data_IF_890855726894
#
_entry.id   IF_890855726894
#
_cell.length_a   1.000
_cell.length_b   1.000
_cell.length_c   1.000
_cell.angle_alpha   90.00
_cell.angle_beta   90.00
_cell.angle_gamma   90.00
#
_symmetry.space_group_name_H-M   'P 1'
#
loop_
_entity.id
_entity.type
_entity.pdbx_description
1 polymer ?
#
# COMPACT_ATOMS: atom_id res chain seq x y z
N UNK A 1 -13.42 29.97 1.60
CA UNK A 1 -12.88 28.88 1.03
C UNK A 1 -11.90 28.23 2.16
N UNK A 2 -13.04 27.16 2.31
CA UNK A 2 -12.12 25.89 2.70
C UNK A 2 -10.84 25.52 2.93
N UNK A 3 -9.81 26.07 3.39
CA UNK A 3 -8.55 25.85 3.36
C UNK A 3 -7.49 24.56 3.75
N UNK A 4 -8.27 24.06 4.07
CA UNK A 4 -7.84 22.31 4.86
C UNK A 4 -8.23 21.14 3.30
N UNK A 5 -9.10 21.36 2.23
CA UNK A 5 -9.84 20.16 1.52
C UNK A 5 -8.24 20.01 0.81
N UNK A 6 -7.58 18.85 0.10
CA UNK A 6 -6.78 18.64 -0.72
C UNK A 6 -7.16 17.33 -1.51
N UNK A 7 -7.33 17.34 -3.03
CA UNK A 7 -7.66 16.41 -3.55
C UNK A 7 -6.69 15.31 -4.32
N UNK A 8 -6.87 14.24 -4.02
CA UNK A 8 -5.81 13.08 -4.56
C UNK A 8 -7.13 12.25 -5.56
N UNK A 9 -6.38 12.46 -6.65
CA UNK A 9 -7.44 12.19 -7.76
C UNK A 9 -8.74 12.12 -7.89
N UNK A 10 -9.53 11.84 -7.48
CA UNK A 10 -10.82 11.89 -7.42
C UNK A 10 -11.60 12.59 -5.92
N UNK A 11 -10.58 12.00 -5.12
CA UNK A 11 -10.94 11.66 -3.83
C UNK A 11 -11.08 13.16 -2.86
N UNK A 12 -12.07 13.51 -2.01
CA UNK A 12 -11.46 15.02 -1.25
C UNK A 12 -10.91 14.82 0.55
N UNK A 13 -9.19 14.52 0.31
CA UNK A 13 -8.63 14.37 1.66
C UNK A 13 -8.90 15.86 2.21
N UNK A 14 -9.32 15.41 3.53
CA UNK A 14 -8.94 16.35 4.72
C UNK A 14 -7.20 16.51 4.84
N UNK A 15 -6.41 17.84 5.45
CA UNK A 15 -5.23 18.13 5.91
C UNK A 15 -5.77 17.62 7.74
N UNK A 16 -4.81 16.85 8.29
CA UNK A 16 -4.68 16.47 9.31
C UNK A 16 -3.77 16.92 10.03
N UNK A 17 -2.44 17.12 9.77
CA UNK A 17 -1.14 17.86 10.56
C UNK A 17 -0.80 17.97 9.53
N UNK A 18 0.75 18.69 9.75
CA UNK A 18 2.02 17.95 9.63
C UNK A 18 2.29 17.20 10.89
N UNK A 19 3.40 16.04 10.70
CA UNK A 19 4.18 15.04 11.58
C UNK A 19 5.45 15.83 11.88
N UNK A 20 5.22 16.15 13.82
CA UNK A 20 6.39 16.79 14.01
C UNK A 20 6.56 15.53 15.28
N UNK A 21 7.85 15.11 15.11
CA UNK A 21 8.53 14.49 16.53
C UNK A 21 8.78 15.21 17.22
N UNK A 22 9.02 14.63 18.29
CA UNK A 22 9.36 15.07 19.50
C UNK A 22 10.80 15.78 19.54
N UNK A 23 11.17 16.60 20.13
CA UNK A 23 12.50 17.30 20.25
C UNK A 23 13.06 17.53 21.79
N UNK A 24 14.71 17.62 22.14
CA UNK A 24 15.01 17.68 23.19
C UNK A 24 14.85 19.40 23.87
N UNK A 25 15.33 19.52 24.67
CA UNK A 25 15.27 21.58 24.96
C UNK A 25 16.17 22.22 24.15
N UNK A 26 17.13 21.26 23.19
CA UNK A 26 17.79 22.19 21.97
C UNK A 26 17.28 22.28 20.62
N UNK A 27 16.30 21.51 20.66
CA UNK A 27 15.32 21.79 19.08
C UNK A 27 15.85 19.75 18.48
N UNK A 28 16.77 19.58 19.24
CA UNK A 28 17.23 17.95 18.43
C UNK A 28 16.17 16.92 18.51
N UNK A 29 15.77 16.08 17.37
CA UNK A 29 14.55 15.09 17.32
C UNK A 29 15.19 14.21 18.22
N UNK A 30 14.69 13.44 19.07
CA UNK A 30 14.91 12.72 20.18
C UNK A 30 14.62 11.12 19.49
N UNK A 31 15.86 10.39 19.52
CA UNK A 31 15.62 8.83 19.20
C UNK A 31 15.03 7.51 19.82
N UNK A 32 14.41 7.11 20.01
CA UNK A 32 13.93 5.85 20.75
C UNK A 32 14.10 4.65 19.66
N UNK A 33 14.64 3.60 20.68
CA UNK A 33 15.21 2.37 20.96
C UNK A 33 14.45 1.37 21.74
N UNK A 34 12.91 0.98 20.94
CA UNK A 34 12.20 0.81 21.68
C UNK A 34 12.37 -1.20 21.72
N UNK A 35 13.27 -1.55 21.10
CA UNK A 35 13.61 -2.99 21.09
C UNK A 35 15.00 -3.40 22.15
N UNK A 36 15.05 -2.45 22.50
CA UNK A 36 16.06 -2.45 23.84
C UNK A 36 15.03 -2.84 25.06
N UNK A 37 14.29 -2.34 25.26
CA UNK A 37 13.00 -2.67 26.10
C UNK A 37 12.53 -3.77 26.26
N UNK A 38 13.11 -4.80 25.25
CA UNK A 38 11.60 -5.87 25.30
C UNK A 38 12.42 -6.84 25.60
N UNK A 39 11.90 -7.60 26.52
CA UNK A 39 12.20 -8.32 27.73
C UNK A 39 13.22 -9.64 26.95
N UNK A 40 12.13 -10.13 25.79
CA UNK A 40 12.57 -11.26 25.17
C UNK A 40 13.65 -11.26 23.70
N UNK A 41 14.05 -9.97 23.79
CA UNK A 41 15.16 -9.57 22.81
C UNK A 41 15.97 -10.46 22.17
N UNK A 42 16.60 -11.17 23.41
CA UNK A 42 17.38 -12.33 23.12
C UNK A 42 17.19 -13.68 22.51
N UNK A 43 16.34 -13.98 22.70
CA UNK A 43 14.98 -15.01 22.06
C UNK A 43 14.67 -14.58 20.62
N UNK A 44 14.38 -13.50 20.54
CA UNK A 44 13.69 -13.39 19.21
C UNK A 44 14.57 -12.32 18.32
N UNK A 45 14.76 -12.68 16.75
CA UNK A 45 15.45 -11.93 15.56
C UNK A 45 14.43 -10.53 15.63
N UNK A 46 15.00 -9.31 15.56
CA UNK A 46 14.12 -8.04 15.27
C UNK A 46 14.05 -8.62 13.60
N UNK A 47 12.95 -7.97 13.15
CA UNK A 47 12.39 -7.66 12.03
C UNK A 47 13.20 -6.58 11.14
N UNK A 48 12.74 -6.45 9.65
CA UNK A 48 14.14 -6.12 8.34
C UNK A 48 13.81 -4.19 9.12
N UNK A 49 12.66 -3.90 9.21
CA UNK A 49 12.65 -2.64 10.36
C UNK A 49 12.60 -2.25 11.50
N UNK A 50 13.17 -3.27 12.61
CA UNK A 50 13.43 -3.51 14.28
C UNK A 50 14.39 -2.83 14.59
N UNK A 51 15.49 -2.55 14.01
CA UNK A 51 16.80 -1.86 14.42
C UNK A 51 16.67 -0.68 15.08
N UNK A 52 15.76 0.26 14.57
CA UNK A 52 15.53 1.94 14.39
C UNK A 52 16.73 2.69 13.97
N UNK A 53 17.07 3.94 14.40
CA UNK A 53 16.29 4.69 15.43
C UNK A 53 14.48 4.98 15.10
N UNK A 54 13.72 5.57 15.84
CA UNK A 54 12.47 5.48 15.80
C UNK A 54 11.99 7.11 16.46
N UNK A 55 11.55 7.80 16.33
CA UNK A 55 11.08 8.76 16.48
C UNK A 55 9.21 8.83 17.52
N UNK A 56 9.28 9.77 18.25
CA UNK A 56 7.82 9.56 18.83
C UNK A 56 7.41 10.78 18.33
N UNK A 57 5.96 11.05 17.88
CA UNK A 57 4.68 11.76 17.63
C UNK A 57 3.23 11.50 18.27
N UNK A 58 2.60 12.54 17.64
CA UNK A 58 1.03 12.50 17.74
C UNK A 58 0.67 13.25 16.96
N UNK A 59 -0.37 12.87 16.15
CA UNK A 59 -1.45 13.60 15.57
C UNK A 59 -2.88 14.00 16.47
N UNK A 60 -3.63 14.90 15.95
CA UNK A 60 -5.18 15.51 16.61
C UNK A 60 -6.01 14.07 17.12
N UNK A 61 -6.08 14.21 18.49
CA UNK A 61 -7.37 12.94 19.18
C UNK A 61 -8.68 13.34 18.28
N UNK A 62 -8.81 14.22 17.81
CA UNK A 62 -10.42 14.49 16.94
C UNK A 62 -10.74 13.42 16.15
N UNK A 63 -9.33 12.94 15.14
CA UNK A 63 -9.85 11.60 14.53
C UNK A 63 -9.75 10.14 15.36
N UNK A 64 -10.43 10.46 16.28
CA UNK A 64 -10.31 8.93 17.33
C UNK A 64 -11.89 8.70 16.35
N UNK A 65 -11.56 7.04 16.25
CA UNK A 65 -13.20 6.35 15.74
C UNK A 65 -13.17 6.45 14.39
N UNK A 66 -12.36 7.29 13.74
CA UNK A 66 -12.65 7.91 12.20
C UNK A 66 -11.80 6.46 11.32
N UNK A 67 -12.42 5.98 10.47
CA UNK A 67 -12.31 4.93 9.70
C UNK A 67 -11.92 5.53 8.10
N UNK A 68 -11.67 5.16 7.31
CA UNK A 68 -10.60 5.44 6.12
C UNK A 68 -9.45 5.13 5.83
N UNK A 69 -9.16 6.49 4.42
CA UNK A 69 -7.65 6.38 4.04
C UNK A 69 -7.26 7.13 4.31
N UNK A 70 -5.74 7.13 4.73
CA UNK A 70 -4.83 8.35 4.86
C UNK A 70 -3.37 7.77 4.10
N UNK A 71 -3.25 9.20 3.66
CA UNK A 71 -1.90 9.54 2.68
C UNK A 71 -0.83 10.35 3.32
N UNK A 72 0.23 9.71 3.29
CA UNK A 72 1.31 10.54 3.27
C UNK A 72 2.07 11.01 2.89
N UNK A 73 2.31 12.34 2.82
CA UNK A 73 3.41 12.99 1.76
C UNK A 73 4.51 13.38 2.34
N UNK A 74 5.60 13.36 1.75
CA UNK A 74 7.04 14.24 2.24
C UNK A 74 7.23 15.25 1.27
N UNK A 75 7.26 16.57 1.54
CA UNK A 75 7.00 17.36 1.04
C UNK A 75 5.80 17.47 -0.04
N UNK A 76 5.77 17.72 -1.62
CA UNK A 76 4.95 17.46 -2.08
C UNK A 76 4.67 16.47 -2.88
N UNK A 77 5.51 14.81 -2.36
CA UNK A 77 5.10 14.09 -2.81
C UNK A 77 4.65 12.86 -1.70
N UNK A 78 3.94 12.21 -2.38
CA UNK A 78 2.62 10.84 -2.17
C UNK A 78 3.69 9.98 -1.49
N UNK A 79 4.44 9.35 -0.42
CA UNK A 79 5.04 8.34 0.09
C UNK A 79 4.42 7.42 0.18
N UNK A 80 2.87 7.00 1.10
CA UNK A 80 2.45 6.22 1.50
C UNK A 80 0.90 6.15 1.32
N UNK A 81 -0.21 5.35 1.26
CA UNK A 81 -1.36 5.39 1.70
C UNK A 81 -1.63 3.98 2.50
N UNK A 82 -2.41 4.18 3.15
CA UNK A 82 -2.91 3.11 4.16
C UNK A 82 -4.02 2.96 4.70
N UNK A 83 -4.85 2.21 5.17
CA UNK A 83 -6.39 2.20 5.56
C UNK A 83 -6.51 2.21 7.42
N UNK A 84 -7.46 2.63 7.71
CA UNK A 84 -7.38 2.19 9.14
C UNK A 84 -9.26 2.37 9.84
N UNK A 85 -9.61 1.49 10.81
CA UNK A 85 -10.25 1.37 11.72
C UNK A 85 -10.67 2.45 12.53
N UNK A 86 -9.77 3.27 13.03
CA UNK A 86 -9.40 4.61 14.02
C UNK A 86 -8.04 5.47 13.19
N UNK A 87 -8.11 6.30 12.90
CA UNK A 87 -6.89 6.99 12.37
C UNK A 87 -5.95 7.41 13.68
N UNK A 88 -6.84 8.11 14.54
CA UNK A 88 -5.77 8.56 15.88
C UNK A 88 -5.24 7.32 16.60
N UNK A 89 -6.07 6.19 16.41
CA UNK A 89 -5.20 4.65 17.16
C UNK A 89 -4.23 3.94 16.73
N UNK A 90 -4.06 4.52 15.00
CA UNK A 90 -2.86 3.69 13.62
C UNK A 90 -1.91 4.23 13.69
N UNK A 91 -2.26 5.84 14.05
CA UNK A 91 -1.15 6.61 14.53
C UNK A 91 -0.54 6.90 16.07
N UNK A 92 -1.22 7.15 16.99
CA UNK A 92 -0.73 7.60 17.85
C UNK A 92 -0.42 6.43 18.79
N UNK A 93 -0.92 5.17 18.77
CA UNK A 93 -0.76 3.99 19.02
C UNK A 93 0.36 2.91 18.23
N UNK A 94 0.59 3.51 16.94
CA UNK A 94 1.23 2.46 15.40
C UNK A 94 2.14 3.10 15.42
N UNK A 95 2.03 4.36 14.47
CA UNK A 95 3.80 5.14 14.21
C UNK A 95 4.00 5.88 14.89
N UNK A 96 3.36 6.54 15.50
CA UNK A 96 4.06 7.39 16.08
C UNK A 96 4.53 7.39 17.87
N UNK A 97 4.35 5.33 18.42
CA UNK A 97 4.87 5.29 19.41
C UNK A 97 4.94 3.42 19.06
N UNK A 98 6.32 3.48 18.81
CA UNK A 98 6.64 2.05 18.35
C UNK A 98 6.86 1.24 19.63
N UNK A 99 6.03 -0.16 19.62
CA UNK A 99 6.12 -0.76 20.92
C UNK A 99 7.17 -1.74 20.78
N UNK A 100 7.90 -2.03 21.62
CA UNK A 100 9.57 -2.90 21.54
C UNK A 100 8.53 -4.50 21.30
N UNK A 101 7.58 -5.11 21.50
CA UNK A 101 7.24 -5.86 20.15
C UNK A 101 7.42 -6.37 18.75
N UNK A 102 6.94 -4.59 18.51
CA UNK A 102 6.82 -4.41 16.72
C UNK A 102 8.11 -4.40 16.29
N UNK A 103 9.24 -4.63 16.46
CA UNK A 103 10.61 -4.23 16.77
C UNK A 103 10.83 -5.75 16.28
N UNK A 104 10.34 -6.72 16.21
CA UNK A 104 10.79 -8.50 16.54
C UNK A 104 9.91 -9.10 15.57
N UNK A 105 10.60 -10.25 15.08
CA UNK A 105 9.48 -11.34 14.37
C UNK A 105 8.57 -11.71 15.11
N UNK A 106 7.21 -11.65 14.35
CA UNK A 106 6.01 -11.73 14.86
C UNK A 106 5.15 -10.89 15.27
N UNK A 107 5.95 -9.53 15.99
CA UNK A 107 5.66 -8.20 15.37
C UNK A 107 4.67 -7.64 14.51
N UNK A 108 4.55 -6.06 14.47
CA UNK A 108 4.20 -5.52 12.96
C UNK A 108 4.92 -4.41 12.69
N UNK A 109 5.89 -5.23 11.60
CA UNK A 109 7.04 -4.48 10.91
C UNK A 109 6.55 -3.29 10.07
N UNK A 110 5.15 -3.01 9.58
CA UNK A 110 5.09 -1.54 9.07
C UNK A 110 5.14 -0.66 10.02
N UNK A 111 4.85 -0.67 11.15
CA UNK A 111 4.50 0.45 11.95
C UNK A 111 5.69 1.38 12.28
N UNK A 112 7.51 -0.17 12.51
CA UNK A 112 8.28 0.51 12.45
C UNK A 112 9.10 0.96 11.02
N UNK A 113 8.83 0.65 9.98
CA UNK A 113 9.09 0.99 8.38
C UNK A 113 8.68 2.23 8.19
N UNK A 114 7.19 2.92 8.58
CA UNK A 114 6.51 4.15 8.20
C UNK A 114 7.40 4.83 9.59
N UNK A 115 7.58 4.26 10.77
CA UNK A 115 8.63 6.05 11.63
C UNK A 115 9.32 6.11 10.79
N UNK A 116 10.26 5.07 11.04
CA UNK A 116 11.74 5.34 10.71
C UNK A 116 12.09 6.00 9.14
N UNK A 117 11.05 5.41 8.20
CA UNK A 117 10.81 6.80 7.12
C UNK A 117 10.54 8.40 7.47
N UNK A 118 9.64 8.37 8.00
CA UNK A 118 9.25 9.18 8.66
C UNK A 118 10.44 10.34 9.42
N UNK A 119 11.20 9.53 10.37
CA UNK A 119 12.17 10.04 10.60
C UNK A 119 13.32 10.50 9.89
N UNK A 120 13.44 9.94 8.81
CA UNK A 120 14.61 9.66 7.48
C UNK A 120 14.36 11.02 7.16
N UNK A 121 13.12 11.12 6.52
CA UNK A 121 12.31 12.34 5.67
C UNK A 121 12.92 13.84 6.80
N UNK A 122 12.40 13.55 8.07
CA UNK A 122 12.63 14.75 8.76
C UNK A 122 13.96 15.36 8.90
N UNK A 123 14.98 14.04 9.34
CA UNK A 123 16.62 14.77 9.31
C UNK A 123 17.08 15.02 8.27
N UNK A 124 16.18 14.79 6.90
CA UNK A 124 16.47 15.17 6.31
C UNK A 124 15.94 16.50 5.48
N UNK A 125 15.42 17.21 6.50
CA UNK A 125 14.84 18.56 6.24
C UNK A 125 13.46 18.99 5.59
N UNK A 126 12.90 17.79 5.43
CA UNK A 126 11.80 17.60 4.33
C UNK A 126 10.73 17.91 5.47
N UNK A 127 8.72 18.55 4.63
CA UNK A 127 7.93 17.77 5.43
C UNK A 127 7.78 16.76 5.47
N UNK A 128 6.45 16.16 6.14
CA UNK A 128 6.15 15.20 6.84
C UNK A 128 4.45 15.16 6.61
N UNK A 129 3.54 15.29 6.03
CA UNK A 129 2.24 15.60 5.99
C UNK A 129 1.47 14.53 5.74
N UNK A 130 0.38 14.54 6.72
CA UNK A 130 -0.86 13.55 6.81
C UNK A 130 -2.27 14.55 6.42
N UNK A 131 -3.01 13.58 5.17
CA UNK A 131 -3.94 13.63 5.27
C UNK A 131 -5.09 12.77 5.38
N UNK A 132 -6.33 12.64 5.24
CA UNK A 132 -7.26 11.62 5.49
C UNK A 132 -8.80 11.51 4.97
N UNK A 133 -9.14 10.64 3.87
CA UNK A 133 -10.20 10.95 3.67
C UNK A 133 -11.21 9.40 4.79
N UNK A 134 -12.21 10.27 5.81
CA UNK A 134 -13.02 9.05 6.67
C UNK A 134 -14.33 8.58 5.48
N UNK A 135 -14.01 6.95 5.13
CA UNK A 135 -14.80 6.67 4.48
C UNK A 135 -14.94 4.99 4.38
N UNK A 136 -16.07 4.16 4.19
CA UNK A 136 -15.83 2.81 4.36
C UNK A 136 -15.42 1.93 3.52
N UNK A 137 -15.54 2.47 2.19
CA UNK A 137 -14.62 1.94 1.41
C UNK A 137 -13.10 1.91 0.92
N UNK A 138 -12.97 2.22 2.35
CA UNK A 138 -11.14 2.20 2.75
C UNK A 138 -10.50 1.34 1.94
N UNK A 139 -11.09 0.01 1.98
CA UNK A 139 -9.68 -0.83 1.15
C UNK A 139 -9.83 -0.95 -0.62
N UNK A 140 -10.98 -0.58 -1.37
CA UNK A 140 -11.23 -0.53 -2.57
C UNK A 140 -10.17 0.99 -2.74
N UNK A 141 -10.37 2.12 -2.06
CA UNK A 141 -9.79 3.68 -2.47
C UNK A 141 -8.51 3.15 -1.53
N UNK A 142 -7.88 2.50 -1.17
CA UNK A 142 -6.44 2.72 -0.48
C UNK A 142 -6.09 1.71 -2.10
N UNK A 143 -6.17 0.54 -2.67
CA UNK A 143 -6.08 0.12 -3.07
C UNK A 143 -5.43 0.96 -4.84
N UNK A 144 -6.83 1.35 -5.05
CA UNK A 144 -6.60 2.33 -6.11
C UNK A 144 -5.48 3.39 -5.69
N UNK A 145 -5.41 3.92 -5.14
CA UNK A 145 -4.44 5.06 -5.04
C UNK A 145 -2.79 4.56 -4.86
N UNK A 146 -2.61 3.13 -4.19
CA UNK A 146 -1.63 2.17 -4.14
C UNK A 146 -1.25 2.24 -5.75
N UNK A 147 -2.42 1.52 -6.23
CA UNK A 147 -2.37 1.42 -7.84
C UNK A 147 -1.76 2.39 -8.92
N UNK A 148 -2.51 3.00 -8.87
CA UNK A 148 -2.55 4.59 -9.45
C UNK A 148 -1.19 5.17 -9.25
N UNK A 149 -0.62 5.67 -7.69
CA UNK A 149 0.54 6.40 -7.94
C UNK A 149 1.81 5.55 -7.44
N UNK A 150 1.54 4.59 -7.00
CA UNK A 150 3.06 3.33 -6.86
C UNK A 150 3.76 4.36 -5.82
N UNK A 151 3.26 4.84 -4.52
CA UNK A 151 4.23 5.53 -3.43
C UNK A 151 5.15 4.43 -2.97
N UNK A 152 5.90 4.81 -2.94
CA UNK A 152 7.46 4.62 -2.45
C UNK A 152 7.66 3.79 -1.59
N UNK A 153 6.89 4.02 -0.21
CA UNK A 153 6.35 3.43 1.00
C UNK A 153 5.72 1.90 0.76
N UNK A 154 5.03 2.48 0.00
CA UNK A 154 4.12 0.83 -0.49
C UNK A 154 4.40 -0.29 -0.38
N UNK A 155 5.34 -0.37 -1.46
CA UNK A 155 6.59 -1.39 -2.22
C UNK A 155 6.80 -2.27 -0.71
N UNK A 156 6.85 -3.67 -1.05
CA UNK A 156 7.72 -4.44 -0.14
C UNK A 156 9.17 -4.28 -0.90
N UNK A 157 10.18 -3.89 0.50
CA UNK A 157 11.46 -3.65 -0.03
C UNK A 157 11.87 -4.32 -0.57
N UNK A 158 13.11 -3.93 -1.51
CA UNK A 158 13.97 -4.47 -2.61
C UNK A 158 13.64 -5.26 -4.11
N UNK A 159 13.57 -3.87 -4.69
CA UNK A 159 14.31 -3.50 -6.10
C UNK A 159 14.43 -1.80 -6.35
N UNK A 160 15.38 -1.86 -6.99
CA UNK A 160 15.30 -0.56 -7.72
C UNK A 160 15.41 1.31 -7.08
N UNK A 161 15.98 1.34 -6.85
CA UNK A 161 15.72 3.43 -6.60
C UNK A 161 16.62 3.44 -7.74
N UNK A 162 15.59 3.46 -9.05
CA UNK A 162 15.96 4.86 -10.10
C UNK A 162 14.70 5.93 -9.42
N UNK A 163 15.43 6.71 -9.22
CA UNK A 163 14.50 8.43 -8.81
C UNK A 163 14.03 8.82 -10.33
N UNK A 164 12.36 8.16 -10.24
CA UNK A 164 11.70 9.31 -11.40
C UNK A 164 11.07 10.22 -10.58
N UNK A 165 12.26 11.63 -11.00
CA UNK A 165 11.57 12.57 -11.10
C UNK A 165 10.29 13.08 -12.24
N UNK A 166 9.30 12.67 -11.66
CA UNK A 166 8.40 13.02 -12.69
C UNK A 166 7.01 12.73 -11.93
N UNK A 167 6.87 14.04 -10.93
CA UNK A 167 5.66 14.21 -9.93
C UNK A 167 5.90 15.18 -9.66
N UNK A 168 5.78 16.18 -10.72
CA UNK A 168 5.39 18.01 -10.78
C UNK A 168 4.02 18.51 -11.71
N UNK A 169 3.55 17.54 -12.63
CA UNK A 169 2.54 18.05 -13.52
C UNK A 169 1.20 17.39 -13.25
N UNK A 170 0.53 16.47 -12.16
CA UNK A 170 -0.39 16.89 -12.25
C UNK A 170 -1.29 17.72 -10.79
N UNK A 171 -0.45 18.88 -10.11
CA UNK A 171 -0.99 19.64 -9.51
C UNK A 171 -0.88 20.71 -10.21
N UNK A 172 -2.05 21.11 -10.28
CA UNK A 172 -2.14 22.54 -11.42
C UNK A 172 -1.61 23.37 -11.33
N UNK A 173 -0.41 24.18 -11.92
CA UNK A 173 0.64 24.98 -11.60
C UNK A 173 1.11 25.42 -13.16
N UNK A 174 0.63 26.43 -13.90
CA UNK A 174 0.93 26.15 -14.93
C UNK A 174 2.07 27.22 -15.57
N UNK A 175 3.23 26.92 -16.60
CA UNK A 175 4.47 28.12 -16.54
C UNK A 175 4.38 27.00 -18.05
N UNK A 176 4.12 28.22 -19.02
CA UNK A 176 4.76 27.64 -20.62
C UNK A 176 6.29 28.06 -20.78
N UNK A 177 7.00 26.86 -21.02
CA UNK A 177 8.29 27.07 -22.18
C UNK A 177 7.51 25.89 -23.23
N UNK A 178 8.08 26.46 -24.18
CA UNK A 178 7.97 25.89 -25.38
C UNK A 178 8.68 25.04 -26.04
N UNK A 179 7.96 24.00 -27.20
CA UNK A 179 8.19 23.05 -27.69
C UNK A 179 10.09 22.81 -27.74
N UNK A 180 10.59 21.33 -28.55
CA UNK A 180 11.11 21.06 -29.50
C UNK A 180 10.87 19.28 -29.20
N UNK A 181 10.59 19.25 -30.43
CA UNK A 181 10.20 17.79 -31.12
C UNK A 181 11.60 16.19 -30.71
N UNK A 182 10.54 15.21 -30.76
CA UNK A 182 10.75 13.75 -31.37
C UNK A 182 10.11 12.86 -31.69
N UNK A 183 9.64 12.51 -32.49
CA UNK A 183 8.54 11.52 -33.19
C UNK A 183 8.68 10.16 -32.45
N UNK A 184 7.22 9.81 -32.27
CA UNK A 184 6.81 8.22 -33.15
C UNK A 184 7.72 6.31 -32.66
N UNK A 185 6.48 6.08 -31.89
CA UNK A 185 6.37 4.39 -31.67
C UNK A 185 4.86 4.59 -31.17
N UNK A 186 4.70 3.83 -31.78
CA UNK A 186 3.32 3.78 -31.93
C UNK A 186 2.37 2.74 -31.24
N UNK A 187 1.54 2.73 -30.42
CA UNK A 187 0.29 1.63 -29.75
C UNK A 187 0.56 0.68 -28.53
N UNK A 188 -0.31 1.03 -27.57
CA UNK A 188 -1.42 0.24 -27.16
C UNK A 188 -0.94 -1.16 -26.14
N UNK A 189 -0.89 -0.91 -24.52
CA UNK A 189 -2.48 -1.55 -23.89
C UNK A 189 -1.72 -0.87 -22.68
N UNK A 190 -3.18 -0.66 -22.34
CA UNK A 190 -3.94 -0.29 -20.88
C UNK A 190 -3.96 -1.36 -19.94
N UNK A 191 -3.40 -1.47 -18.40
CA UNK A 191 -3.03 -2.47 -17.62
C UNK A 191 -4.28 -2.24 -16.89
N UNK A 192 -5.67 -2.88 -16.59
CA UNK A 192 -6.57 -3.10 -15.43
C UNK A 192 -5.82 -3.45 -14.48
N UNK A 193 -6.64 -3.30 -13.52
CA UNK A 193 -6.18 -3.96 -12.21
C UNK A 193 -7.22 -5.27 -11.47
N UNK A 194 -6.96 -6.12 -12.75
CA UNK A 194 -8.54 -7.24 -12.28
C UNK A 194 -7.99 -8.74 -13.66
N UNK A 195 -8.76 -9.50 -13.29
CA UNK A 195 -8.51 -11.03 -13.54
C UNK A 195 -8.76 -11.12 -15.18
N UNK A 196 -8.88 -9.66 -15.76
CA UNK A 196 -9.69 -9.98 -17.05
C UNK A 196 -8.97 -11.09 -18.38
N UNK A 197 -7.76 -11.07 -17.68
CA UNK A 197 -6.76 -12.05 -19.44
C UNK A 197 -7.61 -13.66 -18.28
N UNK A 198 -7.63 -13.73 -17.06
CA UNK A 198 -7.95 -15.13 -16.85
C UNK A 198 -9.33 -15.37 -17.47
N UNK A 199 -10.05 -14.12 -17.17
CA UNK A 199 -11.78 -14.27 -17.64
C UNK A 199 -11.62 -14.72 -19.46
N UNK A 200 -10.86 -14.13 -19.80
CA UNK A 200 -10.76 -13.63 -21.56
C UNK A 200 -10.06 -15.43 -22.12
N UNK A 201 -9.22 -15.78 -21.27
CA UNK A 201 -8.26 -17.24 -21.58
C UNK A 201 -9.41 -18.42 -20.87
N UNK A 202 -10.52 -18.24 -20.27
CA UNK A 202 -11.47 -19.16 -19.61
C UNK A 202 -12.45 -19.17 -20.64
N UNK A 203 -12.61 -18.15 -21.18
CA UNK A 203 -13.63 -17.91 -22.23
C UNK A 203 -13.81 -18.70 -23.44
N UNK A 204 -12.35 -18.75 -24.13
CA UNK A 204 -11.64 -19.62 -24.86
C UNK A 204 -11.58 -20.78 -25.04
N UNK A 205 -11.80 -21.98 -23.71
CA UNK A 205 -11.94 -23.13 -23.65
C UNK A 205 -12.84 -23.55 -23.38
N UNK A 206 -12.79 -24.68 -24.67
CA UNK A 206 -13.69 -25.43 -25.44
C UNK A 206 -14.62 -26.80 -24.72
N UNK A 207 -13.42 -26.90 -23.88
CA UNK A 207 -13.76 -28.22 -22.68
C UNK A 207 -14.47 -27.88 -21.40
N UNK A 208 -15.09 -28.42 -20.73
CA UNK A 208 -15.64 -28.53 -19.21
C UNK A 208 -15.06 -28.54 -18.07
N UNK A 209 -13.72 -28.81 -18.25
CA UNK A 209 -12.93 -28.68 -17.15
C UNK A 209 -11.36 -28.03 -17.78
N UNK A 210 -10.90 -27.65 -16.34
CA UNK A 210 -9.35 -27.29 -17.20
C UNK A 210 -8.30 -27.44 -15.51
N UNK A 211 -7.27 -27.88 -15.75
CA UNK A 211 -6.34 -27.68 -14.31
C UNK A 211 -5.10 -26.54 -14.90
N UNK A 212 -5.01 -25.57 -14.06
CA UNK A 212 -4.15 -24.61 -14.19
C UNK A 212 -2.84 -24.60 -12.84
N UNK A 213 -1.91 -24.68 -13.52
CA UNK A 213 -0.85 -24.30 -12.30
C UNK A 213 -1.21 -22.79 -12.04
N UNK A 214 -0.33 -22.24 -10.86
CA UNK A 214 -0.39 -21.53 -10.46
C UNK A 214 0.72 -20.32 -11.09
N UNK A 215 1.64 -20.89 -11.52
CA UNK A 215 2.74 -20.23 -13.02
C UNK A 215 2.09 -19.49 -14.13
N UNK A 216 0.94 -20.97 -14.73
CA UNK A 216 0.37 -20.58 -15.96
C UNK A 216 -0.56 -19.51 -15.61
N UNK A 217 -0.91 -19.39 -14.40
CA UNK A 217 -2.25 -18.15 -13.96
C UNK A 217 -1.60 -16.91 -13.84
N UNK A 218 -0.39 -17.05 -13.42
CA UNK A 218 0.72 -16.11 -13.72
C UNK A 218 0.69 -15.40 -14.95
N UNK A 219 1.10 -16.44 -15.97
CA UNK A 219 1.76 -15.76 -17.26
C UNK A 219 0.34 -15.21 -17.55
N UNK A 220 -0.59 -16.11 -17.47
CA UNK A 220 -2.19 -15.65 -18.14
C UNK A 220 -2.48 -14.45 -17.81
N UNK A 221 -1.98 -13.92 -16.94
CA UNK A 221 -2.53 -12.59 -15.90
C UNK A 221 -1.45 -11.54 -16.06
N UNK A 222 -0.24 -11.91 -16.55
CA UNK A 222 0.94 -11.64 -16.86
C UNK A 222 1.47 -10.63 -15.25
N UNK A 223 1.26 -11.35 -13.93
CA UNK A 223 1.43 -10.76 -12.46
C UNK A 223 1.41 -12.00 -11.93
N UNK A 224 2.48 -11.72 -10.97
CA UNK A 224 2.45 -12.58 -9.87
C UNK A 224 1.26 -12.95 -9.04
N UNK A 225 0.67 -13.83 -8.54
CA UNK A 225 -0.41 -14.17 -7.47
C UNK A 225 -0.10 -13.44 -5.89
N UNK A 226 -0.94 -13.08 -5.76
CA UNK A 226 -0.99 -12.89 -4.16
C UNK A 226 -0.60 -14.06 -3.57
N UNK A 227 0.37 -13.55 -2.07
CA UNK A 227 0.47 -14.77 -1.19
C UNK A 227 -0.46 -14.98 -0.66
N UNK A 228 -1.48 -14.82 -0.75
CA UNK A 228 -2.83 -15.67 0.20
C UNK A 228 -3.35 -16.05 -1.03
N UNK A 229 -3.06 -16.27 -2.40
CA UNK A 229 -3.84 -17.14 -2.87
C UNK A 229 -2.86 -18.66 -2.97
N UNK A 230 -2.06 -18.62 -2.65
CA UNK A 230 -1.06 -19.45 -2.35
C UNK A 230 -1.42 -20.21 -0.83
N UNK A 231 -1.91 -19.21 0.06
CA UNK A 231 -1.57 -19.24 1.12
C UNK A 231 -2.90 -20.37 1.84
N UNK A 232 -4.31 -19.90 1.10
CA UNK A 232 -5.83 -19.70 1.86
C UNK A 232 -6.76 -20.88 0.83
N UNK A 233 -7.25 -21.34 0.59
CA UNK A 233 -8.02 -22.17 -0.04
C UNK A 233 -8.99 -21.37 -0.52
N UNK A 234 -10.19 -20.59 0.70
CA UNK A 234 -10.84 -19.54 0.70
C UNK A 234 -10.60 -18.38 -0.12
N UNK A 235 -9.57 -17.97 -0.31
CA UNK A 235 -9.17 -17.06 -1.85
C UNK A 235 -9.59 -17.73 -3.04
N UNK A 236 -9.70 -19.01 -3.36
CA UNK A 236 -10.48 -19.86 -4.15
C UNK A 236 -11.72 -19.93 -4.27
N UNK A 237 -12.48 -19.11 -3.45
CA UNK A 237 -13.87 -19.56 -3.01
C UNK A 237 -14.74 -18.56 -4.27
N UNK A 238 -16.02 -19.78 -4.40
CA UNK A 238 -16.62 -19.35 -5.63
C UNK A 238 -17.55 -17.81 -5.32
N UNK A 239 -17.12 -17.64 -4.46
CA UNK A 239 -17.69 -16.07 -3.80
C UNK A 239 -17.07 -15.33 -2.84
N UNK A 240 -17.36 -14.36 -2.36
CA UNK A 240 -17.11 -13.45 -1.01
C UNK A 240 -16.34 -12.61 -1.47
N UNK A 241 -15.40 -12.67 -2.50
CA UNK A 241 -14.11 -11.79 -3.13
C UNK A 241 -14.15 -11.34 -4.70
N UNK A 242 -14.00 -9.99 -4.93
CA UNK A 242 -14.11 -9.22 -5.78
C UNK A 242 -13.46 -9.83 -7.15
N UNK A 243 -12.05 -11.03 -7.09
CA UNK A 243 -11.22 -11.53 -8.01
C UNK A 243 -12.39 -12.71 -8.24
N UNK A 244 -13.25 -13.39 -7.34
CA UNK A 244 -14.01 -14.82 -8.02
C UNK A 244 -15.31 -14.38 -9.29
N UNK A 245 -15.50 -13.43 -9.18
CA UNK A 245 -16.30 -12.62 -10.30
C UNK A 245 -15.56 -12.61 -11.44
N UNK A 246 -14.45 -12.63 -11.62
CA UNK A 246 -13.71 -13.10 -13.02
C UNK A 246 -13.92 -14.24 -13.83
N UNK A 247 -13.67 -15.54 -13.01
CA UNK A 247 -14.29 -16.91 -13.70
C UNK A 247 -16.17 -17.03 -13.17
N UNK A 248 -16.15 -16.61 -12.30
CA UNK A 248 -17.88 -16.47 -12.00
C UNK A 248 -18.85 -16.15 -13.46
N UNK A 249 -18.51 -14.75 -13.45
CA UNK A 249 -19.18 -14.11 -14.64
C UNK A 249 -18.99 -14.85 -16.02
N UNK A 250 -17.96 -15.62 -16.13
CA UNK A 250 -17.97 -16.27 -17.69
C UNK A 250 -17.90 -17.81 -17.82
N UNK A 251 -18.70 -17.65 -16.65
CA UNK A 251 -19.73 -19.06 -16.35
C UNK A 251 -18.86 -20.54 -15.51
N UNK A 252 -17.54 -20.25 -15.21
CA UNK A 252 -16.58 -21.18 -15.01
C UNK A 252 -16.42 -21.06 -12.94
N UNK A 253 -16.63 -22.07 -12.45
CA UNK A 253 -15.91 -21.97 -10.98
C UNK A 253 -14.81 -22.99 -10.70
N UNK A 254 -13.93 -22.78 -9.49
CA UNK A 254 -13.06 -23.47 -8.69
C UNK A 254 -14.16 -24.71 -8.49
N UNK A 255 -13.51 -26.12 -8.66
CA UNK A 255 -14.16 -27.38 -8.67
C UNK A 255 -12.94 -27.92 -7.51
N UNK A 256 -11.60 -27.95 -7.75
CA UNK A 256 -10.26 -28.40 -6.50
C UNK A 256 -9.43 -27.58 -6.79
N UNK A 257 -8.36 -27.49 -5.77
CA UNK A 257 -7.19 -26.68 -5.75
C UNK A 257 -6.26 -27.69 -4.88
N UNK A 258 -5.29 -27.54 -5.63
CA UNK A 258 -3.85 -27.93 -4.83
C UNK A 258 -3.05 -26.50 -4.10
N UNK A 259 -2.63 -26.38 -2.74
CA UNK A 259 -2.42 -25.00 -2.67
C UNK A 259 -1.01 -24.84 -3.06
N UNK A 260 -0.86 -23.52 -3.46
CA UNK A 260 0.82 -23.30 -4.02
C UNK A 260 1.16 -24.15 -5.67
N UNK A 261 0.12 -25.52 -5.81
CA UNK A 261 0.47 -25.59 -6.80
C UNK A 261 -0.37 -25.33 -8.23
N UNK A 262 -1.65 -26.08 -8.22
CA UNK A 262 -2.96 -25.47 -9.29
C UNK A 262 -4.00 -25.59 -8.85
N UNK A 263 -5.35 -24.94 -9.80
CA UNK A 263 -6.32 -25.43 -9.45
C UNK A 263 -6.84 -25.47 -10.61
N UNK A 264 -8.15 -26.38 -10.57
CA UNK A 264 -9.52 -27.11 -11.49
C UNK A 264 -10.43 -25.87 -11.72
N UNK A 265 -10.50 -25.28 -12.72
CA UNK A 265 -12.08 -24.78 -12.70
C UNK A 265 -12.60 -25.58 -13.52
N UNK A 266 -14.24 -25.63 -13.66
CA UNK A 266 -15.10 -26.62 -13.86
C UNK A 266 -15.76 -26.02 -14.99
N UNK A 267 -17.00 -25.66 -15.65
CA UNK A 267 -18.11 -24.63 -15.99
C UNK A 267 -19.10 -25.43 -14.74
N UNK A 268 -19.91 -23.80 -14.80
CA UNK A 268 -20.89 -23.99 -13.74
C UNK A 268 -22.12 -24.53 -14.29
#
# INVERSE_FOLDING_TARGET
MDVNIFYIHQYKFEYVCDIIPETDDNGNIIEYYPQDLYKKKEFVQLNEYGKGPFCRFKIPTFWAKKEGVYCIFSDEQLVYVGECVDLSKRFNMGYGNISPRNCFKGGQPTNCKVNNFILNEIKQGKSVKLYFLETKERFEIEKELIEKFHPQWNSQSGKNIRSNNRVLNEIGMGVKITKDKCNNIKSASVRSGGYEELSAYLKRITGDSIRLTFKEIERIINRTLPPSAYKHAAWWANGGHSHANYWLKVGWRVEKIALGDWVVFSRK
#
